data_IF_938895891786
#
_entry.id   IF_938895891786
#
_cell.length_a   1.000
_cell.length_b   1.000
_cell.length_c   1.000
_cell.angle_alpha   90.00
_cell.angle_beta   90.00
_cell.angle_gamma   90.00
#
_symmetry.space_group_name_H-M   'P 1'
#
loop_
_entity.id
_entity.type
_entity.pdbx_description
1 polymer ?
#
# COMPACT_ATOMS: atom_id res chain seq x y z
N UNK A 1 -35.21 -2.67 21.52
CA UNK A 1 -34.69 -1.92 20.55
C UNK A 1 -33.37 -1.75 19.91
N UNK A 2 -32.89 -2.52 18.81
CA UNK A 2 -32.07 -2.77 17.83
C UNK A 2 -30.28 -2.08 18.13
N UNK A 3 -29.74 -3.06 18.92
CA UNK A 3 -28.32 -3.40 18.62
C UNK A 3 -27.87 -3.62 17.25
N UNK A 4 -27.89 -2.59 15.96
CA UNK A 4 -27.36 -3.07 14.66
C UNK A 4 -25.84 -2.49 15.25
N UNK A 5 -25.12 -4.08 15.11
CA UNK A 5 -23.49 -3.68 14.94
C UNK A 5 -23.95 -3.85 13.12
N UNK A 6 -22.94 -2.66 12.81
CA UNK A 6 -22.77 -2.54 11.47
C UNK A 6 -21.61 -3.24 11.37
N UNK A 7 -21.59 -4.38 10.14
CA UNK A 7 -20.04 -5.09 9.83
C UNK A 7 -18.96 -3.42 9.37
N UNK A 8 -18.13 -3.69 10.20
CA UNK A 8 -17.02 -2.86 9.77
C UNK A 8 -16.06 -3.57 8.49
N UNK A 9 -16.80 -3.23 7.27
CA UNK A 9 -16.15 -3.76 5.68
C UNK A 9 -14.24 -2.89 5.97
N UNK A 10 -13.42 -3.80 6.11
CA UNK A 10 -12.06 -3.18 5.47
C UNK A 10 -12.10 -2.83 4.06
N UNK A 11 -12.58 -1.94 3.70
CA UNK A 11 -12.23 -1.42 2.18
C UNK A 11 -10.97 -0.28 2.27
N UNK A 12 -9.73 -0.62 1.17
CA UNK A 12 -8.34 0.09 0.80
C UNK A 12 -9.33 1.61 0.00
N UNK A 13 -9.63 3.00 0.60
CA UNK A 13 -10.05 3.57 -0.39
C UNK A 13 -9.69 4.32 -0.97
N UNK A 14 -8.08 3.84 -1.63
CA UNK A 14 -7.28 4.17 -2.38
C UNK A 14 -6.76 3.21 -3.31
N UNK A 15 -6.81 3.74 -4.72
CA UNK A 15 -6.59 2.59 -5.91
C UNK A 15 -5.30 2.33 -5.71
N UNK A 16 -4.81 1.14 -5.72
CA UNK A 16 -3.06 0.59 -5.71
C UNK A 16 -2.40 1.49 -6.96
N UNK A 17 -3.04 0.86 -7.73
CA UNK A 17 -2.21 1.15 -9.28
C UNK A 17 -1.93 2.73 -9.10
N UNK A 18 -3.07 3.46 -8.96
CA UNK A 18 -2.96 5.17 -9.60
C UNK A 18 -2.73 5.75 -8.29
N UNK A 19 -2.61 5.13 -6.69
CA UNK A 19 -2.97 6.27 -5.94
C UNK A 19 -3.94 7.37 -5.61
N UNK A 20 -5.14 7.50 -6.35
CA UNK A 20 -6.09 8.04 -6.30
C UNK A 20 -7.17 7.68 -5.21
N UNK A 21 -7.92 8.08 -4.22
CA UNK A 21 -8.14 8.33 -3.09
C UNK A 21 -10.14 7.64 -4.18
N UNK A 22 -10.49 6.45 -3.62
CA UNK A 22 -11.57 6.44 -4.14
C UNK A 22 -12.29 5.94 -3.24
N UNK A 23 -13.93 5.91 -3.08
CA UNK A 23 -14.82 5.54 -2.10
C UNK A 23 -15.62 4.43 -2.97
N UNK A 24 -16.04 3.37 -2.45
CA UNK A 24 -17.08 2.26 -2.24
C UNK A 24 -18.20 2.74 -3.14
N UNK A 25 -19.13 3.68 -3.38
CA UNK A 25 -19.65 4.34 -4.07
C UNK A 25 -19.62 4.73 -5.28
N UNK A 26 -18.20 4.92 -5.48
CA UNK A 26 -17.64 5.67 -6.39
C UNK A 26 -16.77 4.64 -7.39
N UNK A 27 -16.23 3.41 -6.92
CA UNK A 27 -15.62 2.80 -7.65
C UNK A 27 -16.30 2.10 -8.67
N UNK A 28 -14.83 2.02 -9.73
CA UNK A 28 -15.61 1.55 -11.21
C UNK A 28 -15.82 0.00 -10.88
N UNK A 29 -14.70 -0.56 -10.30
CA UNK A 29 -14.33 -1.87 -10.03
C UNK A 29 -14.02 -2.38 -8.46
N UNK A 30 -14.16 -3.31 -7.96
CA UNK A 30 -13.54 -3.82 -6.90
C UNK A 30 -13.00 -5.11 -6.97
N UNK A 31 -12.11 -5.56 -5.86
CA UNK A 31 -11.08 -7.05 -5.62
C UNK A 31 -10.95 -6.63 -4.32
N UNK A 32 -11.20 -8.37 -3.89
CA UNK A 32 -10.65 -8.94 -2.91
C UNK A 32 -9.20 -9.43 -3.22
N UNK A 33 -8.38 -9.51 -1.85
CA UNK A 33 -7.47 -9.65 -1.98
C UNK A 33 -6.68 -10.09 -0.76
N UNK A 34 -6.88 -10.91 0.11
CA UNK A 34 -5.67 -11.41 1.17
C UNK A 34 -7.05 -10.72 2.19
N UNK A 35 -8.26 -11.18 1.85
CA UNK A 35 -9.34 -10.34 3.06
C UNK A 35 -9.57 -9.02 3.11
N UNK A 36 -8.78 -8.52 2.11
CA UNK A 36 -9.16 -6.66 2.11
C UNK A 36 -9.96 -6.69 0.45
N UNK A 37 -10.59 -5.77 0.86
CA UNK A 37 -11.45 -5.35 -0.32
C UNK A 37 -10.79 -4.27 -0.86
N UNK A 38 -10.25 -4.04 -2.18
CA UNK A 38 -9.52 -2.93 -2.99
C UNK A 38 -10.35 -2.25 -4.01
N UNK A 39 -10.76 -1.15 -3.80
CA UNK A 39 -11.50 -0.30 -4.73
C UNK A 39 -10.46 0.47 -6.41
N UNK A 40 -11.49 0.12 -7.37
CA UNK A 40 -10.39 0.81 -8.27
C UNK A 40 -11.58 1.69 -9.33
N UNK A 41 -10.88 3.03 -9.64
CA UNK A 41 -11.02 3.75 -10.22
C UNK A 41 -11.83 3.60 -11.75
N UNK A 42 -10.86 2.96 -11.96
CA UNK A 42 -11.48 2.10 -13.58
C UNK A 42 -10.96 1.12 -13.76
N UNK A 43 -11.67 -0.29 -15.09
CA UNK A 43 -11.73 -1.05 -15.40
C UNK A 43 -9.98 -1.51 -15.66
N UNK A 44 -9.62 -0.26 -16.33
CA UNK A 44 -8.05 -0.61 -16.27
C UNK A 44 -6.97 -0.77 -14.89
N UNK A 45 -7.45 0.01 -13.91
CA UNK A 45 -6.50 -0.22 -12.87
C UNK A 45 -7.07 -1.63 -12.16
N UNK A 46 -8.00 -2.08 -12.35
CA UNK A 46 -8.92 -3.79 -12.16
C UNK A 46 -7.49 -4.50 -12.49
N UNK A 47 -7.46 -4.60 -14.22
CA UNK A 47 -7.04 -5.44 -14.93
C UNK A 47 -5.20 -5.54 -14.45
N UNK A 48 -4.61 -4.46 -14.27
CA UNK A 48 -3.29 -3.97 -14.05
C UNK A 48 -3.15 -4.50 -12.53
N UNK A 49 -4.10 -4.76 -11.39
CA UNK A 49 -3.70 -5.51 -10.39
C UNK A 49 -4.28 -6.93 -10.63
N UNK A 50 -4.92 -7.26 -11.34
CA UNK A 50 -5.39 -8.39 -11.69
C UNK A 50 -3.74 -9.22 -12.21
N UNK A 51 -3.03 -8.45 -13.18
CA UNK A 51 -1.81 -8.69 -13.49
C UNK A 51 -0.55 -9.00 -12.67
N UNK A 52 -0.72 -8.20 -11.64
CA UNK A 52 0.40 -8.00 -10.51
C UNK A 52 -0.07 -7.92 -9.38
N UNK A 53 -0.71 -7.87 -8.67
CA UNK A 53 -1.56 -7.33 -7.19
C UNK A 53 0.08 -7.50 -6.69
N UNK A 54 0.26 -8.51 -6.07
CA UNK A 54 1.29 -8.92 -5.02
C UNK A 54 2.18 -7.98 -5.05
N UNK A 55 3.11 -6.72 -6.67
CA UNK A 55 3.42 -5.56 -6.64
C UNK A 55 3.36 -4.48 -6.24
N UNK A 56 1.76 -3.86 -6.55
CA UNK A 56 1.42 -2.86 -5.82
C UNK A 56 0.70 -2.88 -4.38
N UNK A 57 0.47 -4.04 -3.70
CA UNK A 57 0.23 -4.25 -2.49
C UNK A 57 1.81 -4.14 -1.61
N UNK A 58 2.57 -5.07 -2.17
CA UNK A 58 3.88 -4.70 -1.24
C UNK A 58 4.34 -3.29 -1.21
N UNK A 59 4.04 -2.67 -2.22
CA UNK A 59 4.77 -1.16 -2.38
C UNK A 59 4.14 -0.14 -1.49
N UNK A 60 2.34 -0.36 -0.99
CA UNK A 60 1.56 0.56 -0.37
C UNK A 60 2.02 -0.15 1.58
N UNK A 61 2.80 -1.41 0.89
CA UNK A 61 2.77 -2.17 2.68
C UNK A 61 3.82 -1.72 3.00
N UNK A 62 4.59 -0.87 2.64
CA UNK A 62 6.23 -0.06 2.76
C UNK A 62 5.92 1.30 3.17
N UNK A 63 5.01 1.85 3.20
CA UNK A 63 4.55 3.20 3.81
C UNK A 63 5.50 4.60 3.34
N UNK A 64 5.88 4.27 2.22
CA UNK A 64 7.26 5.32 1.77
C UNK A 64 8.15 5.91 2.56
N UNK A 65 8.95 5.10 3.15
CA UNK A 65 10.02 6.21 3.29
C UNK A 65 10.88 5.36 3.57
N UNK A 66 11.42 4.66 2.28
CA UNK A 66 12.74 4.43 1.85
C UNK A 66 12.55 3.97 0.10
N UNK A 67 12.50 5.02 -0.54
CA UNK A 67 13.01 5.32 -2.22
C UNK A 67 14.89 6.17 -2.18
N UNK A 68 15.65 5.16 -2.28
CA UNK A 68 16.57 6.06 -2.47
C UNK A 68 17.73 6.59 -1.92
N UNK A 69 18.43 6.18 -0.14
CA UNK A 69 19.10 6.71 0.42
C UNK A 69 20.31 5.93 0.80
N UNK A 70 21.59 5.90 0.20
CA UNK A 70 22.86 5.93 1.06
C UNK A 70 23.15 6.47 2.21
N UNK A 71 22.37 5.57 3.39
CA UNK A 71 22.78 5.81 4.37
C UNK A 71 24.23 6.39 4.80
N UNK A 72 24.28 7.87 5.50
CA UNK A 72 25.23 8.40 5.77
C UNK A 72 26.06 7.68 7.09
N UNK A 73 25.91 6.96 7.61
CA UNK A 73 26.36 6.02 8.57
C UNK A 73 27.53 4.96 7.86
N UNK A 74 27.29 4.91 6.84
CA UNK A 74 27.87 3.40 6.37
C UNK A 74 28.39 4.31 5.58
N UNK A 75 29.57 5.27 5.08
CA UNK A 75 30.31 5.66 4.16
C UNK A 75 31.71 5.79 4.94
N UNK A 76 31.87 5.84 6.54
CA UNK A 76 33.07 6.05 7.02
C UNK A 76 33.55 4.96 7.53
N UNK A 77 34.54 4.44 6.20
CA UNK A 77 35.40 3.75 6.46
C UNK A 77 36.63 4.18 6.73
N UNK A 78 36.87 4.42 8.33
CA UNK A 78 37.86 4.94 9.29
C UNK A 78 37.30 4.89 10.39
N UNK A 79 37.79 3.18 10.92
CA UNK A 79 37.96 3.30 12.49
C UNK A 79 39.05 3.56 12.58
N UNK A 80 39.69 4.74 13.15
CA UNK A 80 40.76 4.78 13.82
C UNK A 80 40.28 4.16 15.15
N UNK A 81 41.31 3.32 15.70
CA UNK A 81 41.35 2.68 17.25
C UNK A 81 42.98 2.28 17.80
N UNK A 82 43.46 2.14 18.65
CA UNK A 82 42.78 2.36 19.91
C UNK A 82 42.95 3.20 21.11
N UNK A 83 42.82 3.63 21.98
CA UNK A 83 43.34 3.60 23.51
C UNK A 83 44.33 3.29 24.02
N UNK A 84 45.58 4.74 23.76
CA UNK A 84 46.37 4.92 25.01
C UNK A 84 46.83 6.68 25.42
#
# INVERSE_FOLDING_TARGET
MSTISYPVQRTNQVDPICGMAVSASTAAAEAEFIGVRYLFCSEECYLLFMQGATRYITELAHGGTCVGHRCPFQRSGMHDGPDA
#
